data_IF_425424517172
#
_entry.id   IF_425424517172
#
_cell.length_a   1.000
_cell.length_b   1.000
_cell.length_c   1.000
_cell.angle_alpha   90.00
_cell.angle_beta   90.00
_cell.angle_gamma   90.00
#
_symmetry.space_group_name_H-M   'P 1'
#
loop_
_entity.id
_entity.type
_entity.pdbx_description
1 polymer ?
#
# COMPACT_ATOMS: atom_id res chain seq x y z
N UNK A 1 24.92 2.27 -16.77
CA UNK A 1 26.14 2.22 -15.91
C UNK A 1 26.35 1.06 -14.83
N UNK A 2 26.78 -0.22 -15.50
CA UNK A 2 26.32 -1.19 -14.68
C UNK A 2 27.57 -1.23 -13.35
N UNK A 3 27.57 -1.07 -12.54
CA UNK A 3 27.97 -1.57 -11.38
C UNK A 3 28.34 -2.73 -10.90
N UNK A 4 29.50 -3.30 -11.32
CA UNK A 4 29.95 -4.82 -10.74
C UNK A 4 29.79 -4.87 -9.51
N UNK A 5 29.55 -6.27 -9.29
CA UNK A 5 28.31 -6.82 -7.78
C UNK A 5 29.98 -6.84 -7.12
N UNK A 6 30.90 -6.56 -7.07
CA UNK A 6 32.31 -6.21 -6.45
C UNK A 6 32.40 -4.65 -6.10
N UNK A 7 31.69 -3.41 -6.39
CA UNK A 7 32.09 -2.40 -7.02
C UNK A 7 32.12 -1.36 -5.71
N UNK A 8 31.35 -1.38 -4.62
CA UNK A 8 31.67 -1.15 -3.22
C UNK A 8 32.40 -2.09 -2.24
N UNK A 9 33.06 -3.60 -2.46
CA UNK A 9 34.04 -3.50 -1.97
C UNK A 9 34.85 -2.73 -1.54
N UNK A 10 35.73 -1.52 -2.79
CA UNK A 10 37.04 -0.90 -2.96
C UNK A 10 36.35 -0.02 -2.03
N UNK A 11 37.28 0.81 -1.42
CA UNK A 11 37.29 1.81 -0.03
C UNK A 11 36.78 3.36 -0.95
N UNK A 12 37.52 3.62 -1.91
CA UNK A 12 37.28 4.92 -2.49
C UNK A 12 35.50 4.52 -3.26
N UNK A 13 35.07 3.88 -3.50
CA UNK A 13 33.86 3.49 -4.24
C UNK A 13 32.46 3.87 -3.62
N UNK A 14 32.79 3.16 -1.72
CA UNK A 14 31.82 3.10 -0.88
C UNK A 14 31.92 4.84 -0.31
N UNK A 15 33.25 5.52 -0.29
CA UNK A 15 33.43 7.20 -0.22
C UNK A 15 32.83 7.98 -0.88
N UNK A 16 32.41 7.83 -2.19
CA UNK A 16 31.64 8.40 -3.07
C UNK A 16 29.84 7.87 -2.96
N UNK A 17 29.88 6.81 -2.49
CA UNK A 17 28.40 6.27 -1.98
C UNK A 17 27.81 7.42 -0.68
N UNK A 18 28.90 7.58 0.45
CA UNK A 18 28.84 8.00 1.35
C UNK A 18 28.47 9.59 1.72
N UNK A 19 29.79 10.02 1.12
CA UNK A 19 29.96 11.60 0.70
C UNK A 19 29.44 12.20 0.07
N UNK A 20 29.08 12.00 -1.17
CA UNK A 20 29.34 12.54 -2.83
C UNK A 20 27.23 12.22 -2.76
N UNK A 21 27.30 11.26 -2.88
CA UNK A 21 25.34 10.56 -3.37
C UNK A 21 24.65 11.03 -1.73
N UNK A 22 25.45 10.17 -1.04
CA UNK A 22 24.46 10.62 0.45
C UNK A 22 23.77 9.17 0.76
N UNK A 23 24.36 8.43 2.01
CA UNK A 23 23.28 7.01 2.25
C UNK A 23 22.25 7.55 3.09
N UNK A 24 21.66 9.08 3.22
CA UNK A 24 19.92 9.24 3.44
C UNK A 24 19.14 9.20 2.16
N UNK A 25 19.38 8.84 1.21
CA UNK A 25 18.79 8.90 -0.41
C UNK A 25 18.23 7.22 -0.49
N UNK A 26 19.21 6.35 0.29
CA UNK A 26 18.85 4.86 0.47
C UNK A 26 18.54 4.12 1.70
N UNK A 27 18.55 4.58 2.82
CA UNK A 27 18.69 4.29 4.19
C UNK A 27 17.83 5.24 5.37
N UNK A 28 17.03 4.64 6.16
CA UNK A 28 16.32 5.45 7.02
C UNK A 28 17.14 5.97 7.80
N UNK A 29 16.81 7.22 8.63
CA UNK A 29 17.78 8.28 9.55
C UNK A 29 17.92 7.06 10.64
N UNK A 30 16.86 6.58 11.21
CA UNK A 30 17.30 5.87 12.08
C UNK A 30 17.94 4.47 12.29
N UNK A 31 18.49 3.79 10.58
CA UNK A 31 19.76 3.16 10.49
C UNK A 31 21.05 3.46 10.56
N UNK A 32 21.00 5.03 9.85
CA UNK A 32 22.27 5.64 9.87
C UNK A 32 22.76 6.19 11.75
N UNK A 33 21.81 6.66 12.07
CA UNK A 33 22.08 7.38 13.13
C UNK A 33 22.42 6.35 14.76
N UNK A 34 21.87 5.31 14.18
CA UNK A 34 22.70 3.80 15.49
C UNK A 34 23.16 2.94 14.81
N UNK A 35 23.69 2.55 13.99
CA UNK A 35 24.83 1.94 12.96
C UNK A 35 26.16 2.30 13.23
N UNK A 36 27.29 2.72 13.94
CA UNK A 36 28.64 2.83 13.45
C UNK A 36 28.55 2.70 11.90
N UNK A 37 29.81 3.68 11.77
CA UNK A 37 29.97 3.97 10.21
C UNK A 37 30.73 2.61 10.06
N UNK A 38 31.81 2.13 10.04
CA UNK A 38 32.52 0.86 10.14
C UNK A 38 31.52 -0.47 10.17
N UNK A 39 30.69 -0.53 10.65
CA UNK A 39 29.85 -1.68 10.97
C UNK A 39 28.95 -1.80 9.63
N UNK A 40 28.26 -0.61 9.74
CA UNK A 40 27.08 -0.07 8.35
C UNK A 40 27.64 -0.23 7.43
N UNK A 41 29.20 0.28 7.23
CA UNK A 41 29.76 -0.16 5.61
C UNK A 41 29.61 -1.89 5.51
N UNK A 42 30.06 -2.40 6.04
CA UNK A 42 30.25 -4.02 6.37
C UNK A 42 29.04 -4.33 6.20
N UNK A 43 27.93 -3.93 6.59
CA UNK A 43 26.48 -4.72 6.20
C UNK A 43 26.23 -3.86 4.77
N UNK A 44 26.13 -2.89 4.43
CA UNK A 44 26.03 -2.69 2.88
C UNK A 44 27.08 -3.38 1.92
N UNK A 45 28.14 -3.62 2.43
CA UNK A 45 28.93 -4.32 1.34
C UNK A 45 28.52 -5.95 1.06
N UNK A 46 28.26 -6.25 2.58
CA UNK A 46 27.47 -7.78 2.96
C UNK A 46 26.21 -8.21 1.79
N UNK A 47 25.34 -7.11 2.18
CA UNK A 47 24.12 -7.26 1.56
C UNK A 47 23.76 -6.59 0.24
N UNK A 48 24.89 -6.04 -0.42
CA UNK A 48 25.49 -5.77 -1.96
C UNK A 48 25.71 -7.04 -2.62
N UNK A 49 26.29 -7.77 -2.03
CA UNK A 49 26.66 -8.65 -2.41
C UNK A 49 25.74 -10.08 -2.84
N UNK A 50 24.83 -9.63 -2.03
CA UNK A 50 23.64 -10.84 -2.36
C UNK A 50 22.38 -10.23 -3.47
N UNK A 51 22.48 -9.45 -3.98
CA UNK A 51 22.10 -8.73 -5.18
C UNK A 51 22.87 -8.29 -6.48
N UNK A 52 24.12 -8.59 -6.08
CA UNK A 52 24.96 -7.56 -6.63
C UNK A 52 24.82 -8.86 -8.42
N UNK A 53 24.22 -9.55 -8.52
CA UNK A 53 23.87 -10.07 -9.90
C UNK A 53 22.22 -9.87 -10.71
N UNK A 54 21.89 -8.75 -10.15
CA UNK A 54 20.51 -8.63 -10.58
C UNK A 54 20.03 -7.44 -11.19
N UNK A 55 19.72 -7.76 -12.33
CA UNK A 55 19.38 -6.67 -13.48
C UNK A 55 18.60 -5.33 -12.68
N UNK A 56 18.50 -4.24 -13.54
CA UNK A 56 17.24 -3.20 -13.20
C UNK A 56 15.86 -3.68 -12.66
N UNK A 57 15.08 -4.80 -13.20
CA UNK A 57 14.48 -5.22 -13.39
C UNK A 57 13.56 -6.22 -12.21
N UNK A 58 15.20 -6.99 -12.46
CA UNK A 58 15.11 -7.60 -10.61
C UNK A 58 15.25 -7.15 -9.70
N UNK A 59 16.18 -6.48 -9.74
CA UNK A 59 16.54 -5.51 -8.49
C UNK A 59 14.89 -4.66 -8.27
N UNK A 60 13.89 -4.52 -8.86
CA UNK A 60 12.56 -3.71 -8.76
C UNK A 60 11.68 -4.36 -8.05
N UNK A 61 11.51 -5.84 -8.64
CA UNK A 61 10.68 -7.19 -8.19
C UNK A 61 11.35 -7.39 -6.78
N UNK A 62 12.64 -7.52 -6.87
CA UNK A 62 13.24 -8.03 -5.42
C UNK A 62 12.97 -6.80 -4.21
N UNK A 63 12.97 -5.90 -4.59
CA UNK A 63 12.64 -5.02 -3.80
C UNK A 63 11.24 -5.21 -3.01
N UNK A 64 10.00 -5.10 -3.93
CA UNK A 64 8.73 -5.45 -3.75
C UNK A 64 8.14 -6.42 -2.86
N UNK A 65 9.19 -7.59 -3.37
CA UNK A 65 9.13 -8.77 -2.72
C UNK A 65 9.74 -8.56 -0.96
N UNK A 66 10.56 -7.78 -0.80
CA UNK A 66 11.34 -7.76 0.43
C UNK A 66 9.87 -6.87 1.21
N UNK A 67 9.61 -6.20 0.21
CA UNK A 67 9.02 -5.13 0.83
C UNK A 67 7.03 -5.21 1.47
N UNK A 68 6.39 -6.24 0.47
CA UNK A 68 5.25 -6.64 1.14
C UNK A 68 4.62 -6.94 2.07
N UNK A 69 5.56 -8.09 3.00
CA UNK A 69 5.19 -8.48 4.27
C UNK A 69 5.22 -8.09 5.30
N UNK A 70 6.05 -5.95 4.95
CA UNK A 70 6.03 -5.14 6.18
C UNK A 70 5.17 -4.17 5.90
N UNK A 71 5.39 -3.64 4.58
CA UNK A 71 4.56 -2.57 4.16
C UNK A 71 3.12 -2.64 3.07
N UNK A 72 2.09 -3.02 3.23
CA UNK A 72 1.06 -2.89 2.29
C UNK A 72 1.14 -1.87 1.14
N UNK A 73 1.49 -1.74 0.00
CA UNK A 73 1.41 -0.63 -1.20
C UNK A 73 0.62 -1.27 -2.24
N UNK A 74 0.15 -2.49 -2.06
CA UNK A 74 -0.90 -3.14 -3.41
C UNK A 74 -2.52 -2.66 -2.66
N UNK A 75 -2.84 -2.27 -1.58
CA UNK A 75 -4.17 -1.82 -1.17
C UNK A 75 -4.02 -0.40 -0.36
N UNK A 76 -5.80 0.01 -0.80
CA UNK A 76 -5.61 0.91 0.21
C UNK A 76 -6.93 0.75 1.10
N UNK A 77 -6.93 1.39 2.15
CA UNK A 77 -7.67 0.99 3.17
C UNK A 77 -8.77 2.66 3.63
N UNK A 78 -10.06 2.22 4.19
CA UNK A 78 -10.92 3.18 4.40
C UNK A 78 -11.81 3.06 5.52
N UNK A 79 -11.22 3.94 6.86
CA UNK A 79 -12.65 3.44 7.50
C UNK A 79 -13.88 4.20 7.51
N UNK A 80 -14.85 3.72 7.38
CA UNK A 80 -16.21 3.37 6.98
C UNK A 80 -17.60 2.93 7.87
N UNK A 81 -18.39 2.91 7.68
CA UNK A 81 -19.66 1.90 8.09
C UNK A 81 -20.47 1.43 6.70
N UNK A 82 -20.51 0.10 7.17
CA UNK A 82 -21.33 -0.87 5.92
C UNK A 82 -23.05 -1.12 6.33
N UNK A 83 -23.71 -1.06 5.56
CA UNK A 83 -25.13 -1.51 5.73
C UNK A 83 -26.26 -0.99 5.50
N UNK A 84 -27.40 -1.42 5.66
CA UNK A 84 -28.96 -0.47 5.42
C UNK A 84 -29.68 -0.70 6.65
N UNK A 85 -30.06 -1.40 6.74
CA UNK A 85 -31.05 -1.40 8.38
C UNK A 85 -30.29 -1.74 9.34
N UNK A 86 -28.82 -2.18 9.80
CA UNK A 86 -28.06 -1.73 10.76
C UNK A 86 -26.94 -1.76 10.38
N UNK A 87 -25.67 -0.84 10.72
CA UNK A 87 -24.68 -0.23 10.18
C UNK A 87 -23.68 -0.47 11.69
N UNK A 88 -22.38 -0.69 10.79
CA UNK A 88 -21.52 -1.46 11.25
C UNK A 88 -20.53 -0.86 10.77
N UNK A 89 -19.45 -0.55 11.78
CA UNK A 89 -17.74 0.27 11.84
C UNK A 89 -17.46 -0.88 11.20
N UNK A 90 -16.78 -0.36 9.88
CA UNK A 90 -15.36 -1.34 9.62
C UNK A 90 -14.17 -0.46 8.80
N UNK A 91 -13.10 -0.91 8.47
CA UNK A 91 -11.80 -0.60 7.56
C UNK A 91 -12.25 -1.78 6.16
N UNK A 92 -12.46 -0.81 5.44
CA UNK A 92 -12.91 -1.58 3.75
C UNK A 92 -11.29 -1.38 3.58
N UNK A 93 -11.15 -2.34 2.69
CA UNK A 93 -9.57 -2.67 2.25
C UNK A 93 -10.07 -2.90 0.47
N UNK A 94 -8.91 -2.43 -0.24
CA UNK A 94 -9.53 -1.93 -1.71
C UNK A 94 -8.01 -2.40 -2.48
N UNK A 95 -7.91 -3.71 -3.14
CA UNK A 95 -6.66 -3.78 -4.14
C UNK A 95 -6.90 -5.17 -4.98
N UNK A 96 -6.05 -5.47 -5.69
CA UNK A 96 -5.93 -6.19 -6.53
C UNK A 96 -6.57 -7.70 -6.25
N UNK A 97 -5.62 -8.30 -4.77
CA UNK A 97 -5.55 -9.65 -4.15
C UNK A 97 -6.52 -9.74 -3.53
N UNK A 98 -7.41 -8.59 -3.15
CA UNK A 98 -8.44 -8.69 -2.14
C UNK A 98 -9.30 -8.57 -2.60
N UNK A 99 -9.74 -8.08 -3.87
CA UNK A 99 -11.21 -7.25 -4.47
C UNK A 99 -11.30 -5.78 -3.61
N UNK A 100 -12.69 -6.20 -3.72
CA UNK A 100 -13.36 -5.32 -1.99
C UNK A 100 -14.29 -6.04 -0.83
N UNK A 101 -12.68 -5.69 -0.07
CA UNK A 101 -13.14 -6.43 1.49
C UNK A 101 -13.40 -5.87 2.45
N UNK A 102 -13.01 -5.99 3.77
CA UNK A 102 -13.82 -5.41 4.61
C UNK A 102 -12.58 -5.99 5.96
N UNK A 103 -12.23 -5.12 6.91
CA UNK A 103 -12.04 -6.15 8.35
C UNK A 103 -13.22 -5.11 9.43
N UNK A 104 -13.49 -5.78 10.42
CA UNK A 104 -14.25 -5.78 11.90
C UNK A 104 -12.64 -4.96 12.72
N UNK A 105 -11.38 -6.05 13.12
CA UNK A 105 -10.87 -5.91 13.92
C UNK A 105 -9.30 -5.67 13.07
N UNK A 106 -8.24 -5.12 13.77
CA UNK A 106 -7.13 -4.82 13.64
C UNK A 106 -6.62 -6.20 13.52
N UNK A 107 -6.61 -7.43 12.59
CA UNK A 107 -5.78 -8.42 12.74
C UNK A 107 -6.31 -9.61 11.93
N UNK A 108 -7.57 -9.32 11.95
CA UNK A 108 -8.59 -10.17 11.60
C UNK A 108 -8.49 -10.41 9.68
N UNK A 109 -8.70 -11.90 9.16
CA UNK A 109 -8.97 -11.39 7.71
C UNK A 109 -9.53 -11.23 7.00
N UNK A 110 -9.72 -10.16 5.88
CA UNK A 110 -10.50 -9.64 5.73
C UNK A 110 -11.45 -10.67 5.01
N UNK A 111 -12.87 -9.69 5.17
CA UNK A 111 -14.07 -10.17 4.70
C UNK A 111 -14.63 -10.01 3.67
N UNK A 112 -14.50 -11.08 2.24
CA UNK A 112 -14.39 -10.32 1.09
C UNK A 112 -15.78 -10.13 0.40
N UNK A 113 -16.39 -9.31 -0.33
CA UNK A 113 -17.62 -8.51 -0.72
C UNK A 113 -17.92 -8.67 -2.02
N UNK A 114 -16.96 -8.31 -3.07
CA UNK A 114 -17.76 -8.35 -4.12
C UNK A 114 -16.02 -8.40 -5.10
N UNK A 115 -15.36 -9.31 -6.16
CA UNK A 115 -14.57 -8.63 -7.19
C UNK A 115 -14.78 -7.16 -7.99
N UNK A 116 -13.56 -6.88 -8.59
CA UNK A 116 -14.23 -5.57 -9.33
C UNK A 116 -15.19 -5.69 -10.56
N UNK A 117 -14.88 -7.10 -11.39
CA UNK A 117 -15.15 -7.46 -12.31
C UNK A 117 -17.06 -7.78 -12.23
N UNK A 118 -17.17 -7.67 -10.91
CA UNK A 118 -18.76 -8.12 -10.40
C UNK A 118 -19.68 -6.60 -9.87
N UNK A 119 -18.62 -5.80 -10.00
CA UNK A 119 -19.19 -3.95 -9.80
C UNK A 119 -20.10 -3.26 -10.91
N UNK A 120 -21.66 -3.56 -10.80
CA UNK A 120 -22.20 -3.32 -11.75
C UNK A 120 -22.43 -1.60 -12.35
N UNK A 121 -22.63 -1.02 -10.77
CA UNK A 121 -22.73 0.29 -10.94
C UNK A 121 -22.84 0.66 -9.74
N UNK A 122 -21.77 1.85 -9.53
CA UNK A 122 -21.10 2.73 -8.65
C UNK A 122 -22.04 3.90 -8.14
N UNK A 123 -22.51 4.51 -7.18
CA UNK A 123 -23.68 5.98 -7.38
C UNK A 123 -23.09 6.11 -5.74
N UNK A 124 -22.40 7.72 -5.99
CA UNK A 124 -22.22 8.53 -5.06
C UNK A 124 -23.28 9.69 -4.75
N UNK A 125 -23.76 9.63 -3.11
CA UNK A 125 -24.90 10.88 -3.01
C UNK A 125 -24.08 11.59 -1.60
N UNK A 126 -24.36 12.86 -1.46
CA UNK A 126 -24.06 13.64 -0.22
C UNK A 126 -25.88 13.51 0.64
N UNK A 127 -25.65 13.26 2.24
CA UNK A 127 -26.76 13.65 2.92
C UNK A 127 -26.06 15.04 3.37
N UNK A 128 -27.31 16.17 2.64
CA UNK A 128 -27.11 17.27 3.45
C UNK A 128 -27.60 17.41 5.02
N UNK A 129 -28.25 16.25 5.08
CA UNK A 129 -28.83 16.57 7.11
C UNK A 129 -27.67 16.69 7.87
N UNK A 130 -27.23 17.73 8.87
CA UNK A 130 -26.54 17.93 10.24
C UNK A 130 -25.00 17.28 10.24
N UNK A 131 -25.13 16.10 9.41
CA UNK A 131 -23.51 15.21 9.58
C UNK A 131 -22.79 15.32 8.57
N UNK A 132 -22.87 15.46 7.66
CA UNK A 132 -22.39 15.95 6.33
C UNK A 132 -21.87 14.57 5.85
N UNK A 133 -22.41 13.37 5.79
CA UNK A 133 -22.04 11.71 5.51
C UNK A 133 -22.10 11.67 3.99
N UNK A 134 -21.22 11.55 3.11
CA UNK A 134 -21.38 10.57 1.95
C UNK A 134 -21.48 9.60 2.22
N UNK A 135 -22.37 9.04 1.00
CA UNK A 135 -23.00 7.85 1.05
C UNK A 135 -22.67 7.18 -0.66
N UNK A 136 -21.49 5.64 -0.72
CA UNK A 136 -21.51 4.93 -1.55
C UNK A 136 -22.51 4.03 -1.99
N UNK A 137 -22.93 3.63 -3.14
CA UNK A 137 -23.77 2.81 -3.02
C UNK A 137 -23.09 2.14 -4.23
N UNK A 138 -23.07 0.73 -3.74
CA UNK A 138 -22.55 -0.68 -5.45
C UNK A 138 -24.11 -1.51 -5.19
N UNK A 139 -23.53 -1.63 -7.08
CA UNK A 139 -24.53 -2.35 -7.16
C UNK A 139 -23.81 -4.00 -7.59
N UNK A 140 -23.92 -5.23 -6.84
CA UNK A 140 -22.97 -6.69 -7.37
C UNK A 140 -23.89 -7.17 -8.17
N UNK A 141 -22.97 -8.01 -9.26
CA UNK A 141 -23.71 -8.54 -10.19
C UNK A 141 -24.10 -10.40 -8.88
N UNK A 142 -25.32 -10.33 -9.35
CA UNK A 142 -25.71 -12.24 -8.76
C UNK A 142 -26.09 -11.33 -6.82
N UNK A 143 -26.19 -10.46 -6.78
CA UNK A 143 -26.87 -9.88 -5.04
C UNK A 143 -27.92 -9.99 -5.32
N UNK A 144 -29.05 -10.23 -4.53
CA UNK A 144 -30.36 -10.38 -4.89
C UNK A 144 -31.43 -8.79 -4.19
N UNK A 145 -30.52 -7.90 -3.81
CA UNK A 145 -30.64 -6.43 -3.48
C UNK A 145 -29.49 -5.24 -4.21
N UNK A 146 -30.13 -4.37 -4.22
CA UNK A 146 -29.09 -3.12 -4.25
C UNK A 146 -27.95 -3.34 -2.91
N UNK A 147 -27.37 -3.22 -2.03
CA UNK A 147 -27.56 -2.92 -0.45
C UNK A 147 -25.99 -3.03 0.34
N UNK A 148 -25.40 -2.86 -0.57
CA UNK A 148 -23.64 -2.36 -0.04
C UNK A 148 -23.93 -0.30 0.05
N UNK A 149 -24.52 -0.14 1.02
CA UNK A 149 -24.45 1.14 1.71
C UNK A 149 -23.22 1.42 2.20
N UNK A 150 -22.02 2.19 1.89
CA UNK A 150 -20.87 2.44 2.13
C UNK A 150 -20.95 3.99 2.67
N UNK A 151 -21.23 3.83 4.16
CA UNK A 151 -20.79 5.72 4.56
C UNK A 151 -19.64 6.01 4.83
N UNK A 152 -19.04 7.08 4.05
CA UNK A 152 -17.40 7.46 4.14
C UNK A 152 -17.33 8.26 5.08
N UNK A 153 -16.65 8.35 6.14
CA UNK A 153 -15.91 8.87 7.64
C UNK A 153 -14.86 9.86 7.05
N UNK A 154 -14.89 11.37 7.17
CA UNK A 154 -13.79 12.19 6.99
C UNK A 154 -14.20 12.89 5.30
N UNK A 155 -13.08 12.60 4.28
CA UNK A 155 -12.78 13.28 3.46
C UNK A 155 -12.78 12.21 2.31
N UNK A 156 -14.20 13.18 2.03
CA UNK A 156 -15.27 11.62 1.50
C UNK A 156 -15.00 11.86 -0.04
N UNK A 157 -14.80 12.84 -0.98
CA UNK A 157 -13.94 13.25 -2.12
C UNK A 157 -13.37 12.54 -2.57
N UNK A 158 -12.37 12.72 -1.69
CA UNK A 158 -11.36 12.10 -1.46
C UNK A 158 -11.17 10.28 -1.70
N UNK A 159 -12.07 9.86 -0.78
CA UNK A 159 -12.57 8.30 -1.06
C UNK A 159 -13.11 7.73 -1.83
N UNK A 160 -14.04 8.69 -2.38
CA UNK A 160 -15.37 7.96 -3.29
C UNK A 160 -14.23 8.35 -4.70
N UNK A 161 -13.22 9.69 -5.46
CA UNK A 161 -12.35 9.42 -6.04
C UNK A 161 -11.25 8.39 -6.38
N UNK A 162 -10.99 7.91 -5.08
CA UNK A 162 -9.94 6.54 -4.94
C UNK A 162 -10.40 5.54 -5.46
N UNK A 163 -11.68 5.04 -5.05
CA UNK A 163 -12.90 3.86 -5.01
C UNK A 163 -13.09 3.79 -6.59
N UNK A 164 -13.40 5.20 -7.15
CA UNK A 164 -13.53 5.11 -8.87
C UNK A 164 -12.32 4.36 -9.49
N UNK A 165 -11.04 5.02 -8.94
CA UNK A 165 -9.81 4.20 -10.06
C UNK A 165 -9.68 3.26 -9.30
N UNK A 166 -9.82 2.45 -8.97
CA UNK A 166 -9.96 0.67 -8.43
C UNK A 166 -11.24 0.06 -9.13
N UNK A 167 -12.42 0.93 -10.55
CA UNK A 167 -12.84 0.08 -11.35
C UNK A 167 -12.89 0.59 -12.46
N UNK A 168 -12.08 2.11 -12.87
CA UNK A 168 -11.77 2.28 -14.39
C UNK A 168 -10.47 1.79 -14.84
#
# INVERSE_FOLDING_TARGET
>A
CEMRGNALDKKSNYEVLEKDVGLRRFFPKSLLDSVKAKNLRKMIQQTFRQFANLNREESILKFFEILSPVYRFDKECFKCALGSSWIISVELAIGPEEGISYLTDKGSNPTHLADFHQVQTIQYSTNEDKDRKGMLQMKIAGAPEVNWLMFLLGRQEEQANSFCRFYE
#
